data_IF_500199134553
#
_entry.id   IF_500199134553
#
_cell.length_a   1.000
_cell.length_b   1.000
_cell.length_c   1.000
_cell.angle_alpha   90.00
_cell.angle_beta   90.00
_cell.angle_gamma   90.00
#
_symmetry.space_group_name_H-M   'P 1'
#
loop_
_entity.id
_entity.type
_entity.pdbx_description
1 polymer ?
#
# COMPACT_ATOMS: atom_id res chain seq x y z
N UNK A 1 -11.83 1.98 -14.54
CA UNK A 1 -12.08 0.98 -13.91
C UNK A 1 -13.04 1.99 -12.53
N UNK A 2 -14.14 1.35 -12.59
CA UNK A 2 -15.43 1.34 -11.55
C UNK A 2 -14.90 1.92 -10.30
N UNK A 3 -14.27 0.97 -9.36
CA UNK A 3 -13.70 1.40 -8.37
C UNK A 3 -12.78 2.49 -8.16
N UNK A 4 -12.18 3.00 -9.08
CA UNK A 4 -11.13 3.95 -9.29
C UNK A 4 -12.27 4.97 -9.78
N UNK A 5 -13.59 5.33 -10.30
CA UNK A 5 -14.51 6.43 -10.67
C UNK A 5 -14.76 6.62 -9.13
N UNK A 6 -15.38 5.65 -8.59
CA UNK A 6 -16.06 5.72 -7.61
C UNK A 6 -14.85 6.27 -6.15
N UNK A 7 -13.58 5.90 -6.06
CA UNK A 7 -12.69 6.46 -4.98
C UNK A 7 -12.61 8.00 -5.36
N UNK A 8 -12.75 8.12 -6.44
CA UNK A 8 -12.56 9.82 -7.31
C UNK A 8 -13.56 11.16 -7.49
N UNK A 9 -14.94 10.24 -7.15
CA UNK A 9 -16.24 10.62 -6.88
C UNK A 9 -16.98 10.90 -5.72
N UNK A 10 -16.48 9.49 -4.89
CA UNK A 10 -16.73 10.12 -3.40
C UNK A 10 -17.37 11.06 -2.49
N UNK A 11 -18.64 10.89 -1.74
CA UNK A 11 -18.52 12.65 -1.66
C UNK A 11 -17.42 12.74 -0.42
N UNK A 12 -16.48 12.05 0.30
CA UNK A 12 -15.74 11.98 1.44
C UNK A 12 -14.74 12.85 0.91
N UNK A 13 -14.89 13.52 -0.14
CA UNK A 13 -13.45 13.70 -0.74
C UNK A 13 -11.96 13.77 -0.23
N UNK A 14 -11.78 12.70 0.47
CA UNK A 14 -10.70 11.99 1.05
C UNK A 14 -9.33 11.33 0.25
N UNK A 15 -9.48 11.26 -0.74
CA UNK A 15 -8.32 10.08 -1.54
C UNK A 15 -7.15 11.18 -1.91
N UNK A 16 -5.96 10.38 -2.12
CA UNK A 16 -4.77 11.21 -2.62
C UNK A 16 -4.86 12.08 -3.68
N UNK A 17 -5.88 11.84 -4.69
CA UNK A 17 -6.18 12.58 -5.50
C UNK A 17 -6.79 14.00 -5.22
N UNK A 18 -8.03 13.93 -4.47
CA UNK A 18 -8.47 15.65 -3.83
C UNK A 18 -7.25 15.70 -3.75
N UNK A 19 -6.61 15.18 -2.60
CA UNK A 19 -5.14 16.31 -1.44
C UNK A 19 -4.40 16.71 -2.79
N UNK A 20 -3.92 16.66 -4.07
CA UNK A 20 -3.28 17.12 -5.09
C UNK A 20 -3.64 18.33 -5.76
N UNK A 21 -2.73 18.99 -5.53
CA UNK A 21 -3.84 20.65 -5.82
C UNK A 21 -3.24 20.45 -7.65
N UNK A 22 -2.61 19.33 -8.05
CA UNK A 22 -2.25 19.49 -9.41
C UNK A 22 -2.78 17.93 -10.32
N UNK A 23 -3.88 17.42 -9.22
CA UNK A 23 -4.47 16.37 -9.73
C UNK A 23 -5.45 16.36 -11.06
N UNK A 24 -4.97 15.88 -12.04
CA UNK A 24 -6.00 15.24 -13.38
C UNK A 24 -7.36 15.47 -13.00
N UNK A 25 -7.82 16.68 -13.38
CA UNK A 25 -9.74 16.81 -13.61
C UNK A 25 -9.95 15.66 -14.11
N UNK A 26 -11.39 15.10 -13.84
CA UNK A 26 -11.89 13.55 -14.65
C UNK A 26 -13.05 14.46 -15.53
N UNK A 27 -13.98 13.53 -16.00
CA UNK A 27 -15.01 13.92 -16.46
C UNK A 27 -16.14 12.63 -16.80
N UNK A 28 -16.86 12.56 -15.74
CA UNK A 28 -17.79 11.27 -15.93
C UNK A 28 -18.46 10.97 -16.73
N UNK A 29 -18.46 10.38 -17.63
CA UNK A 29 -19.62 10.07 -18.86
C UNK A 29 -20.15 8.70 -18.22
N UNK A 30 -21.64 8.90 -18.15
CA UNK A 30 -22.48 7.97 -17.79
C UNK A 30 -23.08 7.41 -19.22
N UNK A 31 -23.63 6.08 -19.07
CA UNK A 31 -24.31 5.38 -20.47
C UNK A 31 -25.51 4.79 -20.03
N UNK A 32 -26.39 4.44 -20.34
CA UNK A 32 -27.79 3.59 -20.04
C UNK A 32 -28.18 3.81 -18.67
N UNK A 33 -28.85 5.73 -18.27
CA UNK A 33 -29.38 5.80 -17.03
C UNK A 33 -28.60 4.83 -15.98
N UNK A 34 -27.00 4.88 -16.26
CA UNK A 34 -26.29 4.94 -14.99
C UNK A 34 -25.59 3.55 -15.13
N UNK A 35 -26.12 2.63 -15.80
CA UNK A 35 -25.21 1.33 -16.41
C UNK A 35 -24.24 0.83 -16.56
N UNK A 36 -23.49 1.77 -16.62
CA UNK A 36 -21.87 2.14 -16.63
C UNK A 36 -21.45 3.05 -16.83
N UNK A 37 -20.21 3.78 -16.29
CA UNK A 37 -19.19 5.16 -16.64
C UNK A 37 -17.81 4.64 -17.11
N UNK A 38 -17.56 5.97 -17.70
CA UNK A 38 -16.84 5.91 -17.81
C UNK A 38 -15.52 7.52 -17.21
N UNK A 39 -14.51 7.59 -16.92
CA UNK A 39 -14.04 9.06 -16.49
C UNK A 39 -12.67 9.83 -17.84
N UNK A 40 -12.97 10.41 -18.33
CA UNK A 40 -12.41 11.28 -19.47
C UNK A 40 -11.30 11.99 -18.37
N UNK A 41 -9.69 11.71 -18.96
CA UNK A 41 -9.00 12.95 -18.19
C UNK A 41 -8.69 14.26 -18.88
N UNK A 42 -8.76 15.16 -18.35
CA UNK A 42 -8.70 16.53 -18.89
C UNK A 42 -7.19 16.32 -19.14
N UNK A 43 -6.18 15.71 -19.36
CA UNK A 43 -5.05 15.98 -19.40
C UNK A 43 -4.19 13.94 -19.43
N UNK A 44 -3.31 13.82 -20.16
CA UNK A 44 -2.30 12.43 -19.88
C UNK A 44 -1.74 12.33 -18.71
N UNK A 45 -2.35 11.07 -18.06
CA UNK A 45 -1.68 11.12 -16.61
C UNK A 45 -1.97 9.47 -16.39
N UNK A 46 -0.80 8.81 -16.36
CA UNK A 46 -0.75 7.38 -15.90
C UNK A 46 -0.58 7.07 -14.48
N UNK A 47 -0.39 8.32 -13.69
CA UNK A 47 -1.14 7.80 -12.35
C UNK A 47 -2.15 6.57 -12.20
N UNK A 48 -3.36 7.67 -12.82
CA UNK A 48 -4.76 7.29 -12.82
C UNK A 48 -4.56 6.31 -13.80
N UNK A 49 -4.05 5.99 -15.20
CA UNK A 49 -4.17 5.07 -16.08
C UNK A 49 -3.57 3.66 -15.62
N UNK A 50 -2.53 3.95 -14.47
CA UNK A 50 -2.24 2.65 -13.97
C UNK A 50 -2.75 2.72 -12.69
N UNK A 51 -3.83 3.17 -12.18
CA UNK A 51 -4.29 2.96 -10.81
C UNK A 51 -5.68 2.49 -11.03
N UNK A 52 -5.63 2.22 -12.07
CA UNK A 52 -6.68 1.42 -12.45
C UNK A 52 -6.65 0.15 -11.97
N UNK A 53 -6.08 -0.71 -11.48
CA UNK A 53 -5.05 -1.91 -11.56
C UNK A 53 -3.93 -1.87 -10.41
N UNK A 54 -3.12 -0.72 -10.47
CA UNK A 54 -1.80 -0.93 -9.24
C UNK A 54 -2.18 0.06 -8.37
N UNK A 55 -3.32 -0.58 -7.59
CA UNK A 55 -3.79 -0.07 -6.17
C UNK A 55 -3.60 -0.79 -5.21
N UNK A 56 -4.46 -0.98 -3.82
CA UNK A 56 -4.88 -1.15 -3.05
C UNK A 56 -6.42 -1.49 -3.38
N UNK A 57 -6.88 -2.36 -2.99
CA UNK A 57 -8.37 -2.60 -3.08
C UNK A 57 -8.89 -3.88 -2.44
N UNK A 58 -9.86 -3.67 -2.05
CA UNK A 58 -11.08 -4.59 -1.71
C UNK A 58 -11.26 -5.23 -2.81
N UNK A 59 -11.41 -6.85 -3.39
CA UNK A 59 -12.30 -7.52 -4.46
C UNK A 59 -12.79 -8.73 -3.73
N UNK A 60 -12.65 -8.64 -2.58
CA UNK A 60 -13.37 -10.05 -1.79
C UNK A 60 -14.25 -9.70 -0.76
N UNK A 61 -14.87 -10.93 -0.58
CA UNK A 61 -15.74 -11.04 0.81
C UNK A 61 -14.51 -10.96 1.99
N UNK A 62 -15.44 -10.13 3.10
CA UNK A 62 -14.90 -10.05 4.37
C UNK A 62 -15.66 -10.40 5.43
N UNK A 63 -14.95 -9.85 6.47
CA UNK A 63 -15.24 -10.30 7.91
C UNK A 63 -15.71 -8.44 8.88
N UNK A 64 -17.06 -8.45 9.60
CA UNK A 64 -17.43 -7.45 9.78
C UNK A 64 -16.10 -7.04 11.22
N UNK A 65 -15.39 -6.09 11.54
CA UNK A 65 -14.99 -6.22 13.13
C UNK A 65 -15.44 -5.98 14.11
N UNK A 66 -16.65 -5.41 13.51
CA UNK A 66 -17.35 -5.12 15.63
C UNK A 66 -18.12 -6.30 15.92
N UNK A 67 -18.59 -7.29 14.97
CA UNK A 67 -19.13 -8.74 15.33
C UNK A 67 -18.44 -10.27 15.14
N UNK A 68 -17.19 -9.86 14.29
CA UNK A 68 -16.20 -10.74 13.94
C UNK A 68 -16.90 -11.80 13.30
N UNK A 69 -17.86 -11.71 12.63
CA UNK A 69 -18.21 -12.74 11.36
C UNK A 69 -17.87 -12.11 10.44
N UNK A 70 -17.82 -14.01 9.49
CA UNK A 70 -17.67 -13.34 7.77
C UNK A 70 -19.30 -12.91 7.53
N UNK A 71 -19.32 -11.85 7.53
CA UNK A 71 -20.99 -11.81 7.07
C UNK A 71 -20.77 -10.80 5.61
N UNK A 72 -19.68 -10.14 5.54
CA UNK A 72 -18.90 -9.24 4.08
C UNK A 72 -19.22 -10.08 3.13
N UNK A 73 -20.46 -10.00 2.30
CA UNK A 73 -20.58 -11.08 1.08
C UNK A 73 -19.95 -10.19 -0.57
N UNK A 74 -20.17 -11.02 -1.10
CA UNK A 74 -19.94 -10.40 -2.72
C UNK A 74 -21.02 -8.74 -3.42
N UNK A 75 -22.50 -9.10 -2.83
CA UNK A 75 -23.24 -8.27 -3.05
C UNK A 75 -22.89 -6.92 -2.30
N UNK A 76 -22.48 -6.63 -1.15
CA UNK A 76 -21.73 -5.93 -0.20
C UNK A 76 -20.63 -4.65 -1.51
N UNK A 77 -20.92 -3.71 -1.20
CA UNK A 77 -19.97 -2.44 -1.96
C UNK A 77 -18.48 -2.49 -1.69
N UNK A 78 -18.71 -2.78 -0.16
CA UNK A 78 -17.22 -2.88 0.32
C UNK A 78 -16.67 -3.72 -0.20
N UNK A 79 -16.63 -5.03 -1.10
CA UNK A 79 -16.04 -5.82 -1.76
C UNK A 79 -15.53 -5.50 -3.19
N UNK A 80 -15.99 -4.17 -3.93
CA UNK A 80 -15.33 -3.55 -4.56
C UNK A 80 -15.22 -1.94 -4.36
N UNK A 81 -13.91 -1.94 -3.47
CA UNK A 81 -13.33 -0.61 -2.97
C UNK A 81 -12.18 -0.25 -3.27
N UNK A 82 -12.11 0.93 -3.19
CA UNK A 82 -10.48 1.45 -3.49
C UNK A 82 -9.78 2.36 -2.45
N UNK A 83 -9.36 2.47 -0.98
CA UNK A 83 -9.10 3.28 -0.50
C UNK A 83 -8.53 4.87 -0.96
N UNK A 84 -7.35 3.95 -2.54
CA UNK A 84 -6.81 5.01 -2.73
C UNK A 84 -6.35 6.33 -1.55
N UNK A 85 -5.47 5.96 -0.85
CA UNK A 85 -4.95 6.40 0.38
C UNK A 85 -3.56 5.76 0.50
N UNK A 86 -2.74 6.85 1.12
CA UNK A 86 -1.34 6.15 1.72
C UNK A 86 -1.77 5.41 2.71
N UNK A 87 -0.45 4.58 3.24
CA UNK A 87 -0.55 3.54 4.12
C UNK A 87 -0.43 3.95 5.38
N UNK A 88 -0.20 4.84 5.68
CA UNK A 88 -0.57 5.82 6.95
C UNK A 88 -1.75 6.10 7.89
N UNK A 89 -2.78 5.87 6.47
CA UNK A 89 -4.03 5.71 6.42
C UNK A 89 -5.23 4.50 6.40
N UNK A 90 -4.12 3.49 6.01
CA UNK A 90 -4.98 2.64 6.19
C UNK A 90 -5.67 1.72 7.07
N UNK A 91 -4.98 1.95 7.86
CA UNK A 91 -5.73 1.18 9.27
C UNK A 91 -7.25 1.82 9.03
N UNK A 92 -7.29 3.66 9.81
CA UNK A 92 -8.05 3.90 9.83
C UNK A 92 -9.16 3.78 8.77
N UNK A 93 -8.99 3.88 7.64
CA UNK A 93 -9.64 3.53 6.95
C UNK A 93 -10.77 2.49 6.96
N UNK A 94 -10.13 1.39 6.73
CA UNK A 94 -10.90 -0.04 7.18
C UNK A 94 -11.06 -0.32 8.32
N UNK A 95 -11.01 0.61 9.33
CA UNK A 95 -11.62 0.58 10.27
C UNK A 95 -12.76 1.11 10.29
N UNK A 96 -12.94 2.34 9.95
CA UNK A 96 -14.14 3.48 9.22
C UNK A 96 -14.53 2.37 8.68
N UNK A 97 -14.21 1.95 7.45
CA UNK A 97 -15.26 0.77 6.55
C UNK A 97 -15.91 -0.11 7.33
N UNK A 98 -15.29 -0.64 8.26
CA UNK A 98 -15.91 -2.06 9.22
C UNK A 98 -15.60 -3.00 8.22
N UNK A 99 -14.62 -3.08 7.74
CA UNK A 99 -13.69 -4.17 6.96
C UNK A 99 -12.24 -5.08 7.51
N UNK A 100 -12.70 -6.04 6.76
CA UNK A 100 -11.27 -7.00 7.47
C UNK A 100 -11.44 -8.27 6.48
N UNK A 101 -10.49 -8.58 6.10
CA UNK A 101 -10.10 -9.66 5.13
C UNK A 101 -9.46 -10.86 5.98
N UNK A 102 -9.67 -11.56 6.54
CA UNK A 102 -8.97 -12.41 7.16
C UNK A 102 -8.82 -12.44 8.79
N UNK A 103 -9.37 -13.95 8.98
CA UNK A 103 -9.13 -13.69 10.83
C UNK A 103 -7.38 -14.50 10.60
N UNK A 104 -6.35 -14.14 11.57
CA UNK A 104 -5.24 -14.19 11.70
C UNK A 104 -4.99 -15.84 12.36
N UNK A 105 -4.87 -17.26 11.74
CA UNK A 105 -5.12 -18.65 12.62
C UNK A 105 -4.41 -18.39 14.04
N UNK A 106 -3.17 -18.04 14.23
CA UNK A 106 -2.71 -18.29 15.44
C UNK A 106 -3.10 -17.19 16.08
N UNK A 107 -2.98 -15.90 16.18
CA UNK A 107 -3.81 -14.95 16.87
C UNK A 107 -4.63 -15.11 16.95
N UNK A 108 -5.80 -14.92 16.57
CA UNK A 108 -7.17 -14.88 16.17
C UNK A 108 -7.54 -13.80 16.05
N UNK A 109 -6.85 -12.57 15.42
CA UNK A 109 -7.03 -11.56 15.75
C UNK A 109 -7.49 -10.99 13.93
N UNK A 110 -8.53 -10.10 13.75
CA UNK A 110 -8.94 -9.60 12.40
C UNK A 110 -8.07 -9.05 11.77
N UNK A 111 -7.39 -9.55 10.38
CA UNK A 111 -6.52 -8.77 9.58
C UNK A 111 -7.12 -8.05 8.43
N UNK A 112 -6.46 -6.91 8.04
CA UNK A 112 -6.47 -6.25 6.76
C UNK A 112 -5.44 -7.17 5.40
N UNK A 113 -5.73 -7.02 4.01
CA UNK A 113 -4.87 -7.53 3.18
C UNK A 113 -4.49 -6.83 2.88
N UNK A 114 -3.41 -6.37 2.35
CA UNK A 114 -2.30 -5.50 1.06
C UNK A 114 -2.68 -6.32 -0.31
N UNK A 115 -2.84 -5.52 -1.09
CA UNK A 115 -2.48 -5.53 -2.62
C UNK A 115 -1.53 -4.24 -3.52
N UNK A 116 -0.59 -4.91 -4.17
CA UNK A 116 0.20 -3.67 -5.09
C UNK A 116 0.01 -2.27 -5.27
N UNK A 117 0.09 -1.59 -4.06
CA UNK A 117 -0.56 0.14 -3.52
C UNK A 117 0.57 0.68 -4.27
N UNK A 118 0.81 0.58 -5.91
CA UNK A 118 2.21 1.34 -6.62
C UNK A 118 1.37 2.86 -6.61
N UNK A 119 0.37 3.05 -7.00
CA UNK A 119 -0.13 4.40 -7.26
C UNK A 119 -0.30 5.23 -5.85
N UNK A 120 -0.63 4.64 -5.33
CA UNK A 120 -0.74 5.51 -3.55
C UNK A 120 0.16 5.75 -3.09
N UNK A 121 1.35 4.71 -3.57
CA UNK A 121 2.55 4.55 -3.22
C UNK A 121 3.78 5.87 -3.20
N UNK A 122 3.29 5.91 -4.80
CA UNK A 122 4.18 6.92 -5.79
C UNK A 122 3.66 8.33 -5.00
N UNK A 123 2.65 8.48 -4.53
CA UNK A 123 1.46 9.79 -4.60
C UNK A 123 2.67 10.20 -3.68
N UNK A 124 3.26 11.58 -3.76
CA UNK A 124 4.14 12.65 -2.92
C UNK A 124 5.29 12.29 -2.86
N UNK A 125 5.54 11.16 -3.64
CA UNK A 125 7.18 10.81 -3.93
C UNK A 125 7.94 11.81 -4.42
N UNK A 126 9.57 11.86 -4.36
CA UNK A 126 10.33 12.99 -4.94
C UNK A 126 9.74 13.45 -6.48
N UNK A 127 9.87 11.67 -7.13
CA UNK A 127 9.53 11.69 -7.87
C UNK A 127 8.39 12.37 -9.07
N UNK A 128 7.56 12.11 -7.82
CA UNK A 128 6.06 12.64 -8.62
C UNK A 128 5.96 13.81 -8.39
N UNK A 129 6.84 14.57 -6.82
CA UNK A 129 6.79 15.96 -6.96
C UNK A 129 7.58 17.09 -7.74
N UNK A 130 8.35 16.36 -8.41
CA UNK A 130 9.56 16.63 -9.75
C UNK A 130 8.41 16.29 -10.94
N UNK A 131 7.42 15.89 -10.90
CA UNK A 131 6.25 15.69 -12.22
C UNK A 131 6.94 14.71 -13.13
N UNK A 132 7.64 13.45 -12.79
CA UNK A 132 7.64 12.58 -13.00
C UNK A 132 6.41 11.28 -13.24
N UNK A 133 5.99 10.90 -13.87
CA UNK A 133 4.73 9.43 -13.97
C UNK A 133 4.86 8.10 -14.20
N UNK A 134 4.49 7.50 -13.89
CA UNK A 134 5.08 5.61 -14.32
C UNK A 134 5.30 6.32 -15.33
N UNK A 135 4.99 6.15 -16.67
CA UNK A 135 5.32 6.39 -17.92
C UNK A 135 6.85 6.48 -17.72
N UNK A 136 6.94 7.87 -17.52
CA UNK A 136 8.37 8.27 -17.72
C UNK A 136 9.57 7.16 -17.17
N UNK A 137 9.21 6.33 -16.38
CA UNK A 137 10.42 5.00 -16.11
C UNK A 137 9.69 3.56 -16.29
N UNK A 138 8.29 3.36 -16.94
CA UNK A 138 7.90 2.04 -17.29
C UNK A 138 7.57 1.92 -18.97
N UNK A 139 7.08 3.05 -19.05
CA UNK A 139 6.52 3.25 -20.72
C UNK A 139 7.11 4.37 -21.42
N UNK A 140 8.70 4.66 -21.37
CA UNK A 140 9.84 5.63 -22.36
C UNK A 140 8.96 6.06 -23.26
N UNK A 141 9.41 6.84 -24.18
CA UNK A 141 9.52 7.58 -25.69
C UNK A 141 10.60 6.51 -26.34
N UNK A 142 10.57 5.97 -26.97
CA UNK A 142 11.35 5.44 -27.85
C UNK A 142 11.47 5.63 -29.36
N UNK A 143 12.78 5.21 -30.24
CA UNK A 143 12.82 5.41 -31.21
C UNK A 143 12.90 3.70 -32.45
N UNK A 144 12.13 4.16 -33.29
CA UNK A 144 11.94 2.97 -34.65
C UNK A 144 13.20 3.20 -34.83
N UNK A 145 13.97 1.71 -36.20
CA UNK A 145 15.09 1.78 -36.56
C UNK A 145 14.58 2.85 -38.34
N UNK A 146 13.45 3.28 -38.42
CA UNK A 146 12.89 4.77 -39.26
C UNK A 146 13.29 6.29 -38.27
N UNK A 147 13.27 6.17 -37.29
CA UNK A 147 13.61 7.63 -36.89
C UNK A 147 12.44 7.43 -36.00
N UNK A 148 11.31 6.84 -36.09
CA UNK A 148 10.08 7.67 -35.70
C UNK A 148 10.19 7.50 -34.35
N UNK A 149 9.47 8.55 -33.43
CA UNK A 149 9.63 8.09 -31.79
C UNK A 149 7.97 8.02 -31.45
N UNK A 150 8.00 6.73 -30.87
CA UNK A 150 6.63 6.39 -30.20
C UNK A 150 6.76 6.19 -28.38
N UNK A 151 5.64 6.19 -28.17
CA UNK A 151 5.46 5.58 -26.24
C UNK A 151 5.69 4.14 -26.26
N UNK A 152 6.84 3.26 -25.86
CA UNK A 152 6.72 2.18 -25.86
C UNK A 152 5.65 1.47 -25.11
N UNK A 153 4.92 0.38 -25.12
CA UNK A 153 3.98 0.01 -24.47
C UNK A 153 4.15 -1.21 -24.04
N UNK A 154 5.71 -1.35 -23.92
CA UNK A 154 6.41 -2.98 -23.47
C UNK A 154 6.60 -2.14 -21.73
N UNK A 155 5.22 -2.64 -20.43
CA UNK A 155 5.50 -1.94 -19.17
C UNK A 155 6.53 -2.76 -18.77
N UNK A 156 7.67 -2.41 -18.46
CA UNK A 156 9.02 -2.99 -17.41
C UNK A 156 9.55 -2.26 -16.79
N UNK A 157 10.38 -2.74 -15.76
CA UNK A 157 11.62 -2.15 -15.53
C UNK A 157 12.38 -1.10 -16.19
N UNK A 158 12.36 0.06 -15.54
CA UNK A 158 13.61 1.29 -15.87
C UNK A 158 14.59 0.20 -16.49
N UNK A 159 15.08 -0.38 -15.96
CA UNK A 159 16.72 -1.44 -16.22
C UNK A 159 16.72 -1.53 -18.12
N UNK A 160 15.64 -1.94 -18.13
CA UNK A 160 15.61 -2.57 -19.51
C UNK A 160 15.53 -0.96 -20.53
N UNK A 161 15.67 0.16 -20.15
CA UNK A 161 15.52 1.47 -21.15
C UNK A 161 16.10 2.68 -20.00
N UNK A 162 17.54 2.55 -19.35
CA UNK A 162 17.62 3.40 -18.25
C UNK A 162 18.56 4.65 -19.43
N UNK A 163 18.92 4.80 -20.48
CA UNK A 163 19.11 5.37 -21.10
C UNK A 163 17.95 6.27 -21.91
N UNK A 164 16.86 5.94 -21.77
CA UNK A 164 15.67 6.42 -22.26
C UNK A 164 14.66 7.53 -21.30
N UNK A 165 14.77 6.63 -19.84
CA UNK A 165 14.14 6.48 -18.72
C UNK A 165 15.25 7.39 -17.40
N UNK A 166 15.95 6.88 -16.80
CA UNK A 166 16.49 7.67 -15.59
C UNK A 166 17.74 8.87 -16.30
N UNK A 167 18.13 7.89 -17.66
CA UNK A 167 19.60 8.90 -17.81
C UNK A 167 19.53 9.91 -18.63
N UNK A 168 17.98 10.23 -19.23
CA UNK A 168 17.77 11.55 -19.95
C UNK A 168 18.28 12.84 -19.42
N UNK A 169 18.90 13.51 -20.12
CA UNK A 169 18.74 15.09 -20.08
C UNK A 169 18.28 15.30 -18.73
N UNK A 170 16.80 15.05 -18.99
CA UNK A 170 15.94 16.59 -18.25
C UNK A 170 15.97 15.73 -16.77
N UNK A 171 16.70 14.74 -16.21
CA UNK A 171 16.49 13.70 -15.44
C UNK A 171 17.84 13.03 -14.36
N UNK A 172 18.27 12.49 -14.88
CA UNK A 172 19.89 12.13 -14.37
C UNK A 172 20.81 12.20 -15.20
N UNK A 173 21.22 13.35 -15.86
CA UNK A 173 22.49 13.06 -16.95
C UNK A 173 23.66 13.03 -16.72
N UNK A 174 23.81 12.97 -15.51
CA UNK A 174 25.38 13.12 -15.07
C UNK A 174 25.59 11.79 -14.15
N UNK A 175 24.29 10.89 -14.30
CA UNK A 175 24.76 8.96 -14.07
C UNK A 175 25.33 8.12 -15.11
N UNK A 176 26.02 7.71 -14.25
CA UNK A 176 26.36 6.18 -15.51
C UNK A 176 25.36 5.59 -15.66
N UNK A 177 25.07 4.26 -16.59
CA UNK A 177 24.51 2.93 -16.12
C UNK A 177 24.89 2.27 -14.90
N UNK A 178 25.78 2.04 -14.71
CA UNK A 178 26.07 1.57 -13.31
C UNK A 178 25.73 2.46 -12.52
N UNK A 179 25.75 3.79 -12.25
CA UNK A 179 25.30 4.34 -11.05
C UNK A 179 23.59 4.38 -10.85
N UNK A 180 23.02 4.19 -12.06
CA UNK A 180 21.93 4.36 -11.87
C UNK A 180 20.96 2.89 -11.18
N UNK A 181 21.91 1.89 -11.40
CA UNK A 181 22.13 0.93 -11.32
C UNK A 181 22.02 0.64 -9.50
N UNK A 182 22.93 1.26 -9.19
CA UNK A 182 23.62 1.10 -8.24
C UNK A 182 22.29 2.19 -6.78
N UNK A 183 21.85 3.14 -7.47
CA UNK A 183 20.99 3.88 -6.61
C UNK A 183 19.79 3.04 -6.29
N UNK A 184 19.43 2.36 -7.13
CA UNK A 184 17.91 1.53 -7.42
C UNK A 184 18.30 0.39 -6.40
N UNK A 185 19.22 -0.68 -6.43
CA UNK A 185 19.79 -1.30 -5.71
C UNK A 185 19.90 -1.51 -4.01
N UNK A 186 20.57 0.13 -3.81
CA UNK A 186 20.82 0.86 -2.68
C UNK A 186 18.86 0.87 -2.16
N UNK A 187 18.58 1.48 -2.51
CA UNK A 187 17.15 1.52 -2.17
C UNK A 187 16.26 0.62 -1.99
N UNK A 188 16.17 -0.60 -2.88
CA UNK A 188 15.80 -1.46 -2.78
C UNK A 188 16.16 -2.63 -1.63
N UNK A 189 17.32 -2.56 -1.76
CA UNK A 189 18.59 -3.49 -0.48
C UNK A 189 18.33 -2.94 0.84
N UNK A 190 18.12 -1.42 0.76
CA UNK A 190 17.47 -1.47 2.13
C UNK A 190 16.01 -1.17 2.76
N UNK A 191 15.30 -1.04 1.80
CA UNK A 191 13.81 -1.45 2.38
C UNK A 191 13.45 -2.74 2.51
N UNK A 192 14.50 -4.12 1.67
CA UNK A 192 14.06 -4.99 2.34
C UNK A 192 14.57 -5.38 3.25
N UNK A 193 15.63 -4.90 3.90
CA UNK A 193 16.81 -5.24 5.46
C UNK A 193 15.65 -4.89 6.36
N UNK A 194 14.35 -3.60 5.89
CA UNK A 194 13.45 -3.00 7.05
C UNK A 194 12.41 -4.21 7.03
N UNK A 195 12.34 -4.65 5.95
CA UNK A 195 10.84 -5.40 5.88
C UNK A 195 11.22 -6.44 6.62
N UNK A 196 12.25 -7.55 6.42
CA UNK A 196 12.83 -8.17 7.25
C UNK A 196 12.89 -8.33 8.60
N UNK A 197 13.12 -6.87 9.34
CA UNK A 197 13.35 -6.62 10.71
C UNK A 197 11.73 -6.29 11.08
N UNK A 198 10.90 -5.46 10.31
CA UNK A 198 9.41 -5.51 10.46
C UNK A 198 8.46 -7.64 10.32
N UNK A 199 9.14 -7.81 9.79
CA UNK A 199 8.79 -9.68 9.93
C UNK A 199 9.05 -10.18 11.29
N UNK A 200 10.51 -9.61 11.45
CA UNK A 200 10.82 -10.37 12.71
C UNK A 200 10.29 -10.17 14.14
N UNK A 201 9.77 -8.80 13.99
CA UNK A 201 9.30 -8.49 15.18
C UNK A 201 7.52 -8.69 14.88
N UNK A 202 7.09 -8.67 14.02
CA UNK A 202 5.69 -9.14 13.86
C UNK A 202 5.99 -10.52 14.27
N UNK A 203 6.29 -11.47 14.15
CA UNK A 203 6.54 -12.67 13.93
C UNK A 203 6.35 -12.91 15.52
N UNK A 204 7.50 -12.27 16.18
CA UNK A 204 7.70 -12.09 17.72
C UNK A 204 6.14 -12.14 18.57
N UNK A 205 5.67 -10.77 17.94
CA UNK A 205 4.21 -10.18 18.64
C UNK A 205 3.32 -12.04 18.37
N UNK A 206 3.41 -11.84 17.11
CA UNK A 206 2.47 -13.36 17.09
C UNK A 206 2.17 -14.60 18.02
N UNK A 207 4.14 -15.07 18.02
CA UNK A 207 4.21 -15.74 19.44
C UNK A 207 3.73 -15.50 20.64
N UNK A 208 4.04 -14.28 21.19
CA UNK A 208 4.08 -13.43 22.82
C UNK A 208 2.56 -13.15 22.89
N UNK A 209 1.74 -13.16 21.53
CA UNK A 209 0.15 -13.23 21.95
C UNK A 209 -0.61 -14.81 21.67
N UNK A 210 0.09 -15.48 21.05
CA UNK A 210 0.04 -17.05 21.17
C UNK A 210 0.35 -17.47 23.09
N UNK A 211 1.50 -16.83 23.60
CA UNK A 211 2.23 -17.54 24.87
C UNK A 211 1.28 -16.76 25.71
N UNK A 212 0.52 -15.76 25.56
CA UNK A 212 -0.45 -14.90 26.31
C UNK A 212 -1.77 -15.71 26.74
N UNK A 213 -2.09 -16.30 25.32
CA UNK A 213 -3.16 -17.32 25.39
C UNK A 213 -3.11 -18.26 26.10
N UNK A 214 -2.30 -19.01 25.80
CA UNK A 214 -2.04 -19.69 26.51
C UNK A 214 -1.73 -20.24 28.15
N UNK A 215 -1.18 -19.10 28.42
CA UNK A 215 -1.06 -19.02 29.66
C UNK A 215 -2.02 -18.26 30.53
N UNK A 216 -3.38 -17.99 29.81
CA UNK A 216 -4.73 -17.59 30.22
C UNK A 216 -4.59 -16.42 30.52
N UNK A 217 -3.93 -15.31 29.89
CA UNK A 217 -3.94 -13.81 30.49
C UNK A 217 -5.77 -13.48 30.17
N UNK A 218 -5.68 -12.36 30.86
CA UNK A 218 -7.24 -11.77 30.05
C UNK A 218 -8.01 -11.51 29.18
N UNK A 219 -8.44 -11.52 28.56
CA UNK A 219 -9.22 -11.33 27.07
C UNK A 219 -8.89 -9.73 26.05
N UNK A 220 -8.80 -9.23 27.40
CA UNK A 220 -8.93 -7.53 26.61
C UNK A 220 -7.56 -7.00 26.43
N UNK A 221 -6.74 -7.49 27.37
CA UNK A 221 -5.17 -8.05 26.94
C UNK A 221 -4.44 -8.67 25.71
N UNK A 222 -4.98 -9.46 25.67
CA UNK A 222 -4.89 -10.40 24.33
C UNK A 222 -5.52 -8.90 23.12
N UNK A 223 -6.52 -8.76 23.24
CA UNK A 223 -7.77 -7.96 22.10
C UNK A 223 -6.88 -6.98 21.94
N UNK A 224 -6.51 -6.12 23.40
CA UNK A 224 -5.04 -5.00 22.29
C UNK A 224 -4.09 -5.31 22.23
N UNK A 225 -3.44 -6.35 21.96
CA UNK A 225 -2.02 -7.16 21.42
C UNK A 225 -2.64 -7.21 19.74
N UNK A 226 -3.52 -8.16 19.53
CA UNK A 226 -4.27 -7.98 18.38
C UNK A 226 -4.23 -6.68 17.53
N UNK A 227 -4.66 -5.55 18.46
CA UNK A 227 -4.96 -4.38 17.69
C UNK A 227 -3.39 -3.78 17.38
N UNK A 228 -2.88 -4.12 18.47
CA UNK A 228 -0.97 -3.84 17.63
C UNK A 228 -0.40 -4.46 16.98
N UNK A 229 -0.90 -5.63 16.42
CA UNK A 229 -0.95 -6.80 15.35
C UNK A 229 -1.25 -6.08 14.22
N UNK A 230 -2.55 -5.95 14.33
CA UNK A 230 -3.06 -5.23 12.91
C UNK A 230 -2.77 -3.80 12.35
N UNK A 231 -2.31 -2.96 13.19
CA UNK A 231 -1.70 -1.80 12.84
C UNK A 231 0.10 -2.44 12.47
N UNK A 232 0.63 -3.31 13.24
CA UNK A 232 2.05 -3.65 12.64
C UNK A 232 1.80 -3.97 11.28
N UNK A 233 0.93 -4.99 11.57
CA UNK A 233 0.75 -5.65 9.73
C UNK A 233 0.21 -5.09 8.80
N UNK A 234 -0.57 -3.85 8.57
CA UNK A 234 -0.96 -2.68 7.62
C UNK A 234 0.47 -2.06 7.31
N UNK A 235 1.03 -1.81 8.05
CA UNK A 235 2.46 -0.80 8.04
C UNK A 235 3.56 -1.91 7.37
N UNK A 236 3.66 -3.42 7.52
CA UNK A 236 4.84 -4.48 7.14
C UNK A 236 4.00 -4.55 5.73
N UNK A 237 3.02 -5.18 5.72
CA UNK A 237 2.37 -5.82 4.40
C UNK A 237 2.29 -5.14 3.11
N UNK A 238 2.04 -3.86 3.24
CA UNK A 238 1.93 -2.73 2.56
C UNK A 238 3.23 -3.15 1.66
N UNK A 239 4.32 -3.21 1.90
CA UNK A 239 5.95 -3.08 1.03
C UNK A 239 6.13 -4.28 0.88
N UNK A 240 5.60 -5.19 0.97
CA UNK A 240 5.77 -6.82 0.52
C UNK A 240 4.94 -6.68 -0.55
N UNK A 241 3.70 -6.10 -0.46
CA UNK A 241 2.92 -6.14 -1.79
C UNK A 241 3.27 -5.15 -2.46
N UNK A 242 3.56 -4.03 -2.10
CA UNK A 242 4.23 -2.58 -3.33
C UNK A 242 5.45 -3.75 -4.32
N UNK A 243 5.31 -3.37 -5.35
CA UNK A 243 6.11 -4.30 -6.27
C UNK A 243 8.04 -3.28 -6.11
N UNK A 244 7.76 -2.20 -6.29
CA UNK A 244 9.36 -1.34 -6.37
C UNK A 244 10.17 -2.03 -5.37
N UNK A 245 9.91 -2.50 -3.98
CA UNK A 245 10.58 -2.79 -2.63
C UNK A 245 11.15 -1.34 -2.23
N UNK A 246 10.40 -0.23 -2.08
CA UNK A 246 10.05 1.03 -1.59
C UNK A 246 10.95 1.64 -2.67
N UNK A 247 11.20 1.54 -3.55
CA UNK A 247 11.80 2.78 -4.57
C UNK A 247 10.83 3.74 -5.11
N UNK A 248 9.98 3.37 -5.41
CA UNK A 248 8.66 4.51 -5.49
C UNK A 248 8.52 5.50 -4.60
N UNK A 249 8.57 5.64 -3.29
CA UNK A 249 9.01 6.30 -2.19
C UNK A 249 9.75 5.29 -1.19
N UNK A 250 11.05 6.18 -0.73
CA UNK A 250 11.86 5.18 -0.18
C UNK A 250 11.67 6.03 1.41
N UNK A 251 11.10 7.44 1.80
CA UNK A 251 11.04 8.30 2.75
C UNK A 251 9.99 7.08 3.20
N UNK A 252 8.42 7.22 2.63
CA UNK A 252 7.34 6.42 3.22
C UNK A 252 8.13 4.76 3.79
N UNK A 253 8.53 4.32 2.71
CA UNK A 253 9.21 2.96 3.44
C UNK A 253 9.50 2.68 4.40
N UNK A 254 10.28 4.10 4.70
CA UNK A 254 11.51 3.88 5.83
C UNK A 254 10.44 4.34 7.32
N UNK A 255 9.78 5.11 7.00
CA UNK A 255 8.89 5.48 8.14
C UNK A 255 7.68 4.13 8.47
N UNK A 256 7.04 3.96 7.41
CA UNK A 256 6.29 2.83 8.02
C UNK A 256 7.02 1.53 8.47
N UNK A 257 7.76 1.06 7.52
CA UNK A 257 8.28 -0.25 8.34
C UNK A 257 9.09 0.17 9.43
N UNK A 258 9.33 1.34 10.33
CA UNK A 258 9.83 1.55 11.22
C UNK A 258 8.91 1.67 12.15
N UNK A 259 7.30 2.21 12.42
CA UNK A 259 6.65 2.14 12.86
C UNK A 259 5.68 1.21 12.67
N UNK A 260 5.91 -0.30 12.21
CA UNK A 260 5.32 -1.52 11.74
C UNK A 260 6.20 -2.40 13.60
N UNK A 261 7.52 -2.12 13.37
CA UNK A 261 8.45 -2.35 14.18
C UNK A 261 7.86 -2.16 15.73
N UNK A 262 7.65 -0.73 16.23
CA UNK A 262 6.99 -0.04 17.06
C UNK A 262 5.42 -0.49 17.34
N UNK A 263 4.84 -0.81 16.58
CA UNK A 263 3.61 -0.93 16.84
C UNK A 263 3.76 -2.70 17.53
N UNK A 264 4.36 -3.42 16.80
CA UNK A 264 4.96 -4.84 17.04
C UNK A 264 5.59 -4.77 18.51
N UNK A 265 6.16 -4.04 18.89
CA UNK A 265 6.73 -3.83 20.29
C UNK A 265 5.91 -3.69 21.37
N UNK A 266 4.93 -2.95 20.42
CA UNK A 266 4.15 -2.05 22.29
C UNK A 266 3.11 -3.61 22.11
N UNK A 267 3.00 -4.37 21.27
CA UNK A 267 1.82 -5.79 21.66
C UNK A 267 3.02 -6.99 22.29
N UNK A 268 4.26 -6.92 21.98
CA UNK A 268 4.99 -7.48 23.12
C UNK A 268 4.58 -6.96 24.55
N UNK A 269 4.95 -5.79 25.17
CA UNK A 269 5.14 -5.34 26.28
C UNK A 269 3.95 -5.42 27.09
N UNK A 270 2.61 -4.92 26.33
CA UNK A 270 1.29 -5.86 26.64
C UNK A 270 1.15 -7.11 27.25
N UNK A 271 1.89 -7.75 26.26
CA UNK A 271 1.80 -9.58 26.49
C UNK A 271 2.59 -9.82 28.28
N UNK A 272 4.22 -8.85 27.57
CA UNK A 272 4.79 -9.29 29.26
C UNK A 272 4.79 -8.64 30.38
N UNK A 273 4.10 -7.12 30.29
CA UNK A 273 3.91 -6.93 31.33
C UNK A 273 2.50 -7.88 32.25
N UNK A 274 1.59 -8.15 31.29
CA UNK A 274 0.34 -8.73 31.97
C UNK A 274 1.03 -10.04 32.38
N UNK A 275 2.09 -10.95 31.96
CA UNK A 275 3.34 -12.12 31.95
C UNK A 275 3.42 -11.88 33.75
N UNK A 276 4.37 -10.81 33.76
CA UNK A 276 5.17 -10.37 34.94
C UNK A 276 3.89 -10.24 35.86
N UNK A 277 2.84 -9.84 36.19
CA UNK A 277 1.39 -9.13 37.20
C UNK A 277 1.13 -10.51 37.28
N UNK A 278 1.10 -11.55 36.17
CA UNK A 278 0.13 -12.62 36.73
C UNK A 278 1.34 -13.76 38.09
N UNK A 279 2.35 -13.70 37.01
CA UNK A 279 3.92 -14.64 37.86
C UNK A 279 3.79 -13.68 39.36
N UNK A 280 3.81 -12.59 39.71
CA UNK A 280 4.03 -11.84 40.99
C UNK A 280 2.79 -12.24 41.59
N UNK A 281 1.54 -12.37 41.41
CA UNK A 281 0.40 -13.00 42.04
C UNK A 281 0.19 -13.88 42.66
N UNK A 282 1.07 -15.29 41.86
CA UNK A 282 1.12 -16.66 42.46
C UNK A 282 2.20 -16.52 43.75
#
# INVERSE_FOLDING_TARGET
RDGLIQALTRPEKDTLWHKDAKATKIDVKEFRDGFRKIALLEKYDAKLQCGQCHVEYNCNPGYDPKTGEYSIKAPDQRTNHFPFKNVLQIYDHYNALGFRDFKNTLTGGLLWKAQHPEAETFWGSTHDKAGASCNSCHMPKVRNAKGTVYTSHWQTSPRSYLKQTCLTSNCHPNLTEAQANYEIDSVRNFTKGKMRKAEFWLSALIDKIVEGKKAGLPPEVIREAQEQHQKAHVLWEWWTAENSDGFHNPTLARESLTRSVEESRKGIQLIDDALGKKTASK
#
